data_IF_048442525722
#
_entry.id   IF_048442525722
#
_cell.length_a   1.000
_cell.length_b   1.000
_cell.length_c   1.000
_cell.angle_alpha   90.00
_cell.angle_beta   90.00
_cell.angle_gamma   90.00
#
_symmetry.space_group_name_H-M   'P 1'
#
loop_
_entity.id
_entity.type
_entity.pdbx_description
1 polymer ?
#
# COMPACT_ATOMS: atom_id res chain seq x y z
N UNK A 1 -44.94 -17.65 18.64
CA UNK A 1 -45.38 -16.60 17.98
C UNK A 1 -45.29 -15.55 18.67
N UNK A 2 -44.42 -14.74 18.13
CA UNK A 2 -44.00 -13.46 18.75
C UNK A 2 -45.10 -11.95 17.80
N UNK A 3 -45.98 -11.71 18.68
CA UNK A 3 -47.23 -10.89 18.16
C UNK A 3 -46.95 -9.59 18.38
N UNK A 4 -46.21 -8.96 19.12
CA UNK A 4 -45.99 -7.62 19.73
C UNK A 4 -44.39 -7.05 19.19
N UNK A 5 -44.85 -5.99 18.54
CA UNK A 5 -43.56 -5.34 18.04
C UNK A 5 -43.20 -4.12 19.23
N UNK A 6 -41.91 -5.26 20.41
CA UNK A 6 -41.41 -4.32 21.04
C UNK A 6 -40.95 -2.86 20.58
N UNK A 7 -40.79 -2.79 19.52
CA UNK A 7 -39.93 -1.49 19.36
C UNK A 7 -39.85 0.13 19.32
N UNK A 8 -41.42 -0.13 19.77
CA UNK A 8 -42.18 1.15 20.54
C UNK A 8 -41.89 1.33 21.71
N UNK A 9 -41.66 0.31 22.32
CA UNK A 9 -41.16 0.00 23.96
C UNK A 9 -39.62 0.38 23.98
N UNK A 10 -38.76 0.77 23.03
CA UNK A 10 -37.79 0.56 23.39
C UNK A 10 -37.35 2.12 23.45
N UNK A 11 -36.56 2.40 23.99
CA UNK A 11 -35.89 4.29 24.49
C UNK A 11 -35.26 4.73 22.99
N UNK A 12 -36.27 5.50 22.60
CA UNK A 12 -35.63 6.31 21.23
C UNK A 12 -34.59 6.39 20.74
N UNK A 13 -33.61 7.35 21.66
CA UNK A 13 -32.00 6.88 21.97
C UNK A 13 -31.82 5.23 21.50
N UNK A 14 -31.87 4.16 21.61
CA UNK A 14 -31.71 3.01 21.43
C UNK A 14 -32.33 2.82 20.02
N UNK A 15 -33.71 2.59 19.82
CA UNK A 15 -34.24 2.66 18.53
C UNK A 15 -33.18 3.23 17.44
N UNK A 16 -32.75 4.79 17.49
CA UNK A 16 -31.73 5.36 16.96
C UNK A 16 -30.66 4.90 16.81
N UNK A 17 -29.80 4.38 17.69
CA UNK A 17 -28.48 3.69 17.54
C UNK A 17 -28.78 2.62 16.76
N UNK A 18 -29.78 1.21 17.20
CA UNK A 18 -30.60 0.60 16.18
C UNK A 18 -30.43 0.80 14.80
N UNK A 19 -31.18 1.83 14.52
CA UNK A 19 -31.38 2.34 13.21
C UNK A 19 -29.89 2.74 12.01
N UNK A 20 -29.18 3.30 13.29
CA UNK A 20 -27.74 3.86 12.62
C UNK A 20 -26.87 2.71 12.18
N UNK A 21 -26.66 1.17 12.95
CA UNK A 21 -25.82 0.40 12.97
C UNK A 21 -26.36 -0.70 11.83
N UNK A 22 -27.72 -0.48 11.64
CA UNK A 22 -28.69 -1.48 10.32
C UNK A 22 -28.15 -0.81 9.33
N UNK A 23 -27.81 0.51 8.95
CA UNK A 23 -27.79 1.22 8.16
C UNK A 23 -25.97 0.86 7.41
N UNK A 24 -25.08 0.54 8.28
CA UNK A 24 -23.73 0.45 8.19
C UNK A 24 -23.40 -0.70 7.59
N UNK A 25 -22.44 -0.23 6.17
CA UNK A 25 -22.53 -1.40 5.16
C UNK A 25 -20.94 -2.05 5.67
N UNK A 26 -20.78 -3.00 5.30
CA UNK A 26 -19.09 -3.24 5.33
C UNK A 26 -18.53 -4.51 4.27
N UNK A 27 -17.07 -4.32 4.10
CA UNK A 27 -16.62 -4.75 2.65
C UNK A 27 -15.24 -5.19 3.41
N UNK A 28 -15.08 -6.18 2.56
CA UNK A 28 -13.46 -6.68 2.20
C UNK A 28 -12.73 -5.94 1.09
N UNK A 29 -11.64 -5.76 1.75
CA UNK A 29 -10.46 -4.75 0.87
C UNK A 29 -9.41 -5.88 0.02
N UNK A 30 -9.12 -6.21 -0.86
CA UNK A 30 -7.77 -6.64 -1.49
C UNK A 30 -6.88 -6.05 -2.06
N UNK A 31 -5.26 -5.85 -1.73
CA UNK A 31 -4.83 -4.54 -2.31
C UNK A 31 -3.76 -5.61 -3.03
N UNK A 32 -3.59 -5.35 -3.97
CA UNK A 32 -2.67 -6.30 -4.85
C UNK A 32 -1.65 -5.34 -5.73
N UNK A 33 -0.30 -5.77 -5.98
CA UNK A 33 0.39 -5.12 -6.85
C UNK A 33 1.04 -5.39 -8.34
N UNK A 34 1.16 -4.50 -9.03
CA UNK A 34 1.70 -4.49 -10.52
C UNK A 34 2.69 -3.90 -10.93
N UNK A 35 3.05 -4.45 -12.10
CA UNK A 35 4.32 -3.52 -12.19
C UNK A 35 4.50 -2.73 -13.48
N UNK A 36 5.05 -1.61 -14.54
CA UNK A 36 4.57 -1.01 -15.38
C UNK A 36 6.05 -1.81 -16.31
N UNK A 37 5.88 -2.58 -17.14
CA UNK A 37 6.81 -3.22 -17.86
C UNK A 37 7.31 -2.51 -18.73
N UNK A 38 6.75 -1.12 -19.14
CA UNK A 38 6.87 -0.09 -20.28
C UNK A 38 8.10 0.76 -19.64
N UNK A 39 8.69 0.69 -18.69
CA UNK A 39 9.81 1.18 -18.17
C UNK A 39 11.11 0.40 -18.45
N UNK A 40 12.26 0.83 -19.32
CA UNK A 40 13.23 0.18 -19.63
C UNK A 40 14.42 -0.26 -19.33
N UNK A 41 13.67 -0.84 -18.03
CA UNK A 41 14.91 -0.73 -16.60
C UNK A 41 14.70 -2.04 -16.03
N UNK A 42 14.69 -2.87 -16.50
CA UNK A 42 14.63 -4.70 -15.76
C UNK A 42 16.43 -4.44 -15.07
N UNK A 43 17.22 -3.90 -15.66
CA UNK A 43 18.43 -3.98 -14.55
C UNK A 43 18.42 -3.78 -13.01
N UNK A 44 17.54 -2.74 -12.89
CA UNK A 44 17.36 -2.39 -10.83
C UNK A 44 17.00 -3.31 -10.24
N UNK A 45 16.32 -4.12 -10.90
CA UNK A 45 15.86 -5.79 -9.69
C UNK A 45 16.12 -7.04 -10.61
N UNK A 46 16.71 -7.72 -9.78
CA UNK A 46 16.28 -9.05 -10.31
C UNK A 46 14.97 -10.21 -10.62
N UNK A 47 14.79 -10.68 -11.51
CA UNK A 47 13.35 -11.80 -12.22
C UNK A 47 12.83 -11.95 -10.51
N UNK A 48 13.49 -12.21 -9.27
CA UNK A 48 13.06 -12.95 -8.27
C UNK A 48 12.61 -11.85 -7.74
N UNK A 49 13.26 -10.63 -7.34
CA UNK A 49 12.68 -9.75 -6.12
C UNK A 49 11.80 -8.74 -7.36
N UNK A 50 11.03 -9.29 -8.43
CA UNK A 50 9.92 -8.43 -9.28
C UNK A 50 8.72 -9.57 -8.94
N UNK A 51 9.36 -11.18 -8.79
CA UNK A 51 8.32 -11.46 -8.34
C UNK A 51 7.68 -11.42 -6.93
N UNK A 52 8.93 -11.33 -6.30
CA UNK A 52 8.23 -11.10 -4.71
C UNK A 52 7.63 -10.07 -4.09
N UNK A 53 8.06 -9.20 -5.13
CA UNK A 53 6.98 -7.61 -5.12
C UNK A 53 5.27 -7.93 -5.90
N UNK A 54 5.31 -8.29 -6.95
CA UNK A 54 4.24 -8.89 -7.53
C UNK A 54 2.90 -9.70 -6.78
N UNK A 55 3.83 -10.96 -5.80
CA UNK A 55 2.92 -11.84 -5.22
C UNK A 55 2.71 -11.34 -3.10
N UNK A 56 2.85 -9.95 -3.10
CA UNK A 56 2.49 -9.35 -2.10
C UNK A 56 1.53 -9.22 -1.71
N UNK A 57 0.10 -9.01 -1.44
CA UNK A 57 -0.90 -8.67 -1.35
C UNK A 57 -1.36 -8.75 0.08
N UNK A 58 -2.72 -7.72 0.44
CA UNK A 58 -3.28 -7.41 1.56
C UNK A 58 -4.51 -7.88 1.62
N UNK A 59 -4.80 -8.68 2.58
CA UNK A 59 -6.68 -8.60 2.74
C UNK A 59 -6.53 -7.63 4.10
N UNK A 60 -7.60 -6.63 3.96
CA UNK A 60 -8.53 -6.30 4.54
C UNK A 60 -10.35 -6.20 5.44
N UNK A 61 -10.47 -7.23 5.85
CA UNK A 61 -11.88 -7.88 6.28
C UNK A 61 -13.00 -6.80 6.80
N UNK A 62 -13.89 -6.79 6.79
CA UNK A 62 -15.23 -5.97 7.59
C UNK A 62 -14.78 -4.53 7.96
N UNK A 63 -14.37 -3.85 6.76
CA UNK A 63 -14.26 -2.78 6.49
C UNK A 63 -15.70 -1.56 6.38
N UNK A 64 -15.50 -1.01 7.51
CA UNK A 64 -16.65 0.03 7.75
C UNK A 64 -16.70 1.19 6.09
N UNK A 65 -17.81 1.14 4.58
CA UNK A 65 -17.53 1.95 4.09
C UNK A 65 -17.52 3.42 3.98
N UNK A 66 -17.49 3.93 5.17
CA UNK A 66 -17.97 5.41 5.47
C UNK A 66 -16.56 5.85 6.56
N UNK A 67 -16.10 4.69 7.00
CA UNK A 67 -14.65 4.58 7.54
C UNK A 67 -13.40 5.34 7.32
N UNK A 68 -12.68 6.67 7.86
CA UNK A 68 -11.61 6.50 7.18
C UNK A 68 -10.46 6.04 6.87
N UNK A 69 -10.53 4.35 7.00
CA UNK A 69 -9.84 3.47 6.91
C UNK A 69 -9.91 3.04 5.16
N UNK A 70 -11.56 3.47 5.12
CA UNK A 70 -11.71 2.96 3.49
C UNK A 70 -11.28 4.39 2.48
N UNK A 71 -11.79 5.37 2.90
CA UNK A 71 -11.61 6.74 2.67
C UNK A 71 -10.13 7.05 1.73
N UNK A 72 -9.30 6.47 2.65
CA UNK A 72 -7.93 6.53 2.54
C UNK A 72 -6.94 5.24 2.16
N UNK A 73 -7.74 4.28 1.51
CA UNK A 73 -7.42 2.88 0.69
C UNK A 73 -5.89 2.82 0.35
N UNK A 74 -6.31 4.35 -0.68
CA UNK A 74 -4.94 4.81 -2.14
C UNK A 74 -4.06 4.71 -1.00
N UNK A 75 -4.00 6.00 -0.66
CA UNK A 75 -2.41 6.35 0.56
C UNK A 75 -2.10 4.70 1.30
N UNK A 76 -2.93 4.31 2.00
CA UNK A 76 -2.50 2.87 2.78
C UNK A 76 -2.03 1.99 1.86
N UNK A 77 -2.87 1.89 0.86
CA UNK A 77 -1.76 0.58 -0.26
C UNK A 77 -0.66 1.41 -0.60
N UNK A 78 -0.22 2.36 -1.26
CA UNK A 78 1.08 2.70 -1.31
C UNK A 78 1.82 2.57 -0.63
N UNK A 79 1.81 3.01 0.67
CA UNK A 79 2.96 2.73 2.10
C UNK A 79 2.84 1.00 1.92
N UNK A 80 1.91 0.25 2.06
CA UNK A 80 2.27 -0.90 1.82
C UNK A 80 3.44 -1.65 1.08
N UNK A 81 3.24 -0.98 -0.07
CA UNK A 81 3.68 -1.25 -0.98
C UNK A 81 5.06 -0.54 -1.27
N UNK A 82 5.20 0.66 -0.50
CA UNK A 82 6.86 0.88 -0.48
C UNK A 82 7.40 0.63 0.81
N UNK A 83 6.39 0.51 1.74
CA UNK A 83 7.02 -0.89 3.16
C UNK A 83 7.56 -2.44 2.47
N UNK A 84 6.90 -2.76 1.82
CA UNK A 84 7.49 -3.91 1.63
C UNK A 84 8.59 -4.54 0.27
N UNK A 85 8.48 -3.23 -0.90
CA UNK A 85 9.68 -2.66 -1.31
C UNK A 85 11.01 -2.58 -0.68
N UNK A 86 10.64 -1.86 0.34
CA UNK A 86 12.08 -0.94 1.44
C UNK A 86 12.17 -2.26 2.25
N UNK A 87 11.53 -3.49 2.53
CA UNK A 87 11.83 -4.65 3.12
C UNK A 87 13.23 -5.25 2.66
N UNK A 88 12.57 -5.56 0.89
CA UNK A 88 13.03 -6.41 0.26
C UNK A 88 14.60 -5.88 -0.14
N UNK A 89 14.95 -4.74 -0.16
CA UNK A 89 15.79 -3.61 -0.50
C UNK A 89 16.89 -3.59 0.43
N UNK A 90 16.43 -3.78 1.55
CA UNK A 90 16.88 -3.87 3.12
C UNK A 90 17.72 -4.79 3.42
N UNK A 91 17.45 -6.40 2.70
CA UNK A 91 17.69 -7.52 2.67
C UNK A 91 18.49 -7.39 1.98
N UNK A 92 19.53 -6.44 0.76
CA UNK A 92 20.43 -6.53 0.02
C UNK A 92 21.62 -6.02 1.09
N UNK A 93 23.00 -6.61 0.06
CA UNK A 93 24.13 -5.90 1.11
C UNK A 93 24.32 -4.78 0.17
N UNK A 94 24.95 -3.59 0.97
CA UNK A 94 25.67 -2.09 0.35
C UNK A 94 26.15 -2.87 -0.67
N UNK A 95 26.99 -3.38 -1.04
CA UNK A 95 27.99 -3.57 -2.06
C UNK A 95 27.08 -4.12 -2.97
N UNK A 96 26.12 -4.64 -3.35
CA UNK A 96 25.52 -4.88 -4.23
C UNK A 96 24.23 -3.80 -4.67
N UNK A 97 23.71 -3.52 -3.60
CA UNK A 97 23.24 -2.23 -3.91
C UNK A 97 23.60 -1.39 -5.10
N UNK A 98 24.99 -0.77 -4.20
CA UNK A 98 26.32 0.00 -4.81
C UNK A 98 26.37 -0.82 -6.50
N UNK A 99 26.71 -1.68 -6.40
CA UNK A 99 26.75 -2.51 -8.15
C UNK A 99 25.53 -2.64 -8.89
N UNK A 100 24.23 -2.36 -8.53
CA UNK A 100 22.88 -2.27 -9.14
C UNK A 100 23.06 -0.87 -9.87
N UNK A 101 23.37 0.26 -9.02
CA UNK A 101 23.37 1.44 -9.59
C UNK A 101 24.55 2.10 -9.97
N UNK A 102 25.47 1.50 -9.82
CA UNK A 102 26.71 1.70 -11.12
C UNK A 102 26.68 0.80 -12.53
N UNK A 103 25.73 -0.19 -12.80
CA UNK A 103 25.82 -1.09 -13.57
C UNK A 103 24.67 -0.35 -14.68
N UNK A 104 23.87 0.26 -14.07
CA UNK A 104 22.95 1.65 -14.32
C UNK A 104 23.08 2.86 -14.70
N UNK A 105 24.75 3.57 -14.84
CA UNK A 105 25.12 4.67 -14.36
C UNK A 105 24.77 5.86 -13.46
N UNK A 106 24.68 4.88 -12.42
CA UNK A 106 24.73 5.82 -11.43
C UNK A 106 25.83 5.91 -10.47
N UNK A 107 26.40 6.68 -10.38
CA UNK A 107 27.56 6.80 -9.56
C UNK A 107 27.68 7.53 -8.22
N UNK A 108 27.13 8.17 -8.18
CA UNK A 108 26.56 9.69 -6.92
C UNK A 108 25.15 9.05 -6.93
N UNK A 109 24.89 8.51 -6.17
CA UNK A 109 23.28 8.65 -5.41
C UNK A 109 22.46 9.23 -4.72
N UNK A 110 23.39 10.26 -4.01
CA UNK A 110 23.39 11.60 -3.42
C UNK A 110 22.54 12.71 -4.39
N UNK A 111 23.61 12.93 -5.16
CA UNK A 111 23.53 14.30 -6.19
C UNK A 111 21.74 13.65 -7.04
N UNK A 112 21.96 12.69 -7.61
CA UNK A 112 21.00 11.67 -8.64
C UNK A 112 19.70 11.41 -7.49
N UNK A 113 19.71 10.89 -6.37
CA UNK A 113 17.98 11.04 -5.17
C UNK A 113 17.99 13.06 -5.33
N UNK A 114 18.89 13.34 -4.95
CA UNK A 114 18.30 15.49 -4.56
C UNK A 114 17.95 16.05 -5.95
N UNK A 115 18.34 15.10 -7.23
CA UNK A 115 17.95 15.67 -8.68
C UNK A 115 16.36 15.70 -8.76
N UNK A 116 16.12 14.37 -7.94
CA UNK A 116 15.21 13.24 -8.69
C UNK A 116 13.63 13.57 -7.50
N UNK A 117 13.99 13.58 -6.33
CA UNK A 117 13.44 13.37 -5.58
C UNK A 117 13.19 14.62 -4.39
N UNK A 118 13.71 14.75 -4.39
CA UNK A 118 13.91 16.04 -3.29
C UNK A 118 12.88 17.27 -3.47
N UNK A 119 12.12 16.77 -2.41
CA UNK A 119 10.55 17.29 -1.70
C UNK A 119 10.68 17.14 -0.69
N UNK A 120 11.15 17.24 0.29
CA UNK A 120 10.51 17.09 2.06
C UNK A 120 11.39 16.19 2.57
N UNK A 121 12.55 15.47 1.80
CA UNK A 121 12.81 14.42 2.56
C UNK A 121 13.77 14.71 3.38
N UNK A 122 13.61 14.24 5.03
CA UNK A 122 14.15 14.14 6.35
C UNK A 122 15.49 13.95 5.81
N UNK A 123 16.25 13.53 7.14
CA UNK A 123 17.91 13.23 6.80
C UNK A 123 17.94 11.76 6.63
N UNK A 124 19.00 11.86 5.25
CA UNK A 124 18.82 10.35 4.61
C UNK A 124 20.14 9.98 5.11
N UNK A 125 20.47 8.76 5.73
CA UNK A 125 21.35 8.20 6.00
C UNK A 125 22.19 7.59 5.04
N UNK A 126 21.29 6.57 4.22
CA UNK A 126 21.78 5.79 3.20
C UNK A 126 21.22 6.00 1.89
N UNK A 127 21.93 7.35 1.04
CA UNK A 127 21.57 7.58 0.09
C UNK A 127 21.21 6.56 -1.48
N UNK A 128 22.13 5.25 -1.29
CA UNK A 128 21.99 4.37 -2.13
C UNK A 128 21.12 3.49 -2.12
N UNK A 129 20.59 3.40 -0.79
CA UNK A 129 19.48 2.27 -0.56
C UNK A 129 18.28 3.49 -1.09
N UNK A 130 18.29 4.35 -0.16
CA UNK A 130 17.20 5.19 -0.57
C UNK A 130 17.02 5.72 -1.97
N UNK A 131 17.80 5.84 -2.97
CA UNK A 131 17.16 5.80 -4.49
C UNK A 131 17.29 4.82 -4.89
N UNK A 132 17.52 3.50 -4.17
CA UNK A 132 16.89 2.15 -5.18
C UNK A 132 15.23 2.30 -4.96
N UNK A 133 15.31 2.43 -3.76
CA UNK A 133 13.72 2.31 -3.05
C UNK A 133 13.02 2.96 -3.90
N UNK A 134 12.90 4.24 -3.97
CA UNK A 134 12.53 5.15 -5.48
C UNK A 134 12.11 4.94 -6.83
N UNK A 135 13.23 4.13 -6.93
CA UNK A 135 13.84 3.98 -8.41
C UNK A 135 12.17 2.98 -8.94
N UNK A 136 13.01 1.44 -7.82
CA UNK A 136 11.82 0.52 -8.07
C UNK A 136 10.51 1.05 -7.57
N UNK A 137 10.19 1.39 -6.41
CA UNK A 137 8.99 1.78 -6.20
C UNK A 137 8.04 2.80 -7.10
N UNK A 138 8.19 4.02 -8.00
CA UNK A 138 8.25 4.55 -9.11
C UNK A 138 8.01 3.55 -10.08
N UNK A 139 8.19 1.87 -10.40
CA UNK A 139 7.86 1.16 -11.18
C UNK A 139 6.45 0.76 -11.04
N UNK A 140 6.08 0.58 -9.97
CA UNK A 140 5.25 -0.62 -9.45
C UNK A 140 3.58 0.52 -9.44
N UNK A 141 2.73 -0.33 -9.08
CA UNK A 141 1.15 0.80 -8.79
C UNK A 141 0.27 -0.78 -7.93
N UNK A 142 -0.69 -0.39 -7.39
CA UNK A 142 -1.06 -0.83 -6.89
C UNK A 142 -2.79 -1.30 -7.30
N UNK A 143 -3.33 -2.38 -7.07
CA UNK A 143 -4.64 -2.55 -7.63
C UNK A 143 -5.77 -2.85 -6.41
N UNK A 144 -6.51 -2.11 -5.86
CA UNK A 144 -7.52 -2.31 -5.22
C UNK A 144 -8.89 -3.23 -5.80
N UNK A 145 -9.38 -4.10 -5.43
CA UNK A 145 -10.92 -4.96 -5.11
C UNK A 145 -11.14 -4.89 -3.95
N UNK A 146 -12.48 -4.15 -3.89
CA UNK A 146 -13.42 -4.23 -2.53
C UNK A 146 -14.84 -5.01 -3.23
N UNK A 147 -15.16 -6.14 -2.12
CA UNK A 147 -16.16 -7.29 -1.78
C UNK A 147 -17.03 -6.35 -0.85
N UNK A 148 -18.33 -6.01 -1.42
CA UNK A 148 -19.14 -5.67 -0.24
C UNK A 148 -19.90 -7.34 -0.10
N UNK A 149 -20.37 -6.88 1.53
CA UNK A 149 -21.10 -8.15 2.13
C UNK A 149 -22.37 -7.71 2.07
N UNK A 150 -23.22 -8.17 1.12
CA UNK A 150 -25.34 -7.85 1.25
C UNK A 150 -25.22 -8.87 3.07
N UNK A 151 -25.45 -7.83 3.89
CA UNK A 151 -26.27 -8.11 4.92
C UNK A 151 -27.77 -8.86 5.03
#
# INVERSE_FOLDING_TARGET
>A
MFEENYLHDIPRDIQEMIMDISKRRYCDIYISFWNNYSNTKDSFISKRMNRNILKYSQTIKNVEIDSEQYTNIESYALTILKSHITRLVSNLKKAAIIKILYDNDIYDAKITYKKKYASDAGIIDDYEKALLIEIIYNNYYYKVFITAHEI
#
